data_IF_297589521284
#
_entry.id   IF_297589521284
#
_cell.length_a   1.000
_cell.length_b   1.000
_cell.length_c   1.000
_cell.angle_alpha   90.00
_cell.angle_beta   90.00
_cell.angle_gamma   90.00
#
_symmetry.space_group_name_H-M   'P 1'
#
loop_
_entity.id
_entity.type
_entity.pdbx_description
1 polymer ?
#
# COMPACT_ATOMS: atom_id res chain seq x y z
N UNK A 1 -12.66 11.71 31.46
CA UNK A 1 -11.85 12.41 30.98
C UNK A 1 -11.73 12.53 29.76
N UNK A 2 -11.35 13.58 28.93
CA UNK A 2 -11.24 13.46 27.41
C UNK A 2 -9.44 13.23 26.98
N UNK A 3 -9.54 11.73 26.38
CA UNK A 3 -7.75 11.33 25.70
C UNK A 3 -8.06 12.06 24.92
N UNK A 4 -6.52 13.63 24.74
CA UNK A 4 -7.36 14.23 23.43
C UNK A 4 -6.15 13.62 22.45
N UNK A 5 -7.01 12.68 21.66
CA UNK A 5 -6.52 12.35 20.72
C UNK A 5 -4.80 13.40 19.53
N UNK A 6 -4.13 12.71 19.44
CA UNK A 6 -3.16 13.53 19.54
C UNK A 6 -2.83 13.79 18.12
N UNK A 7 -3.30 13.54 17.21
CA UNK A 7 -3.51 13.27 15.69
C UNK A 7 -4.11 14.83 15.30
N UNK A 8 -3.67 15.42 15.36
CA UNK A 8 -4.43 17.01 14.57
C UNK A 8 -4.23 17.12 13.03
N UNK A 9 -4.86 17.47 12.41
CA UNK A 9 -4.74 17.97 11.17
C UNK A 9 -3.36 18.60 10.47
N UNK A 10 -2.75 19.36 11.09
CA UNK A 10 -1.38 19.61 11.14
C UNK A 10 -0.54 18.73 11.39
N UNK A 11 -0.57 17.93 12.27
CA UNK A 11 0.43 16.47 12.53
C UNK A 11 0.45 15.73 11.62
N UNK A 12 -0.93 15.27 11.01
CA UNK A 12 -1.39 14.37 10.45
C UNK A 12 -0.66 14.74 8.82
N UNK A 13 -0.82 16.37 8.54
CA UNK A 13 -0.66 16.30 7.38
C UNK A 13 1.08 16.10 6.89
N UNK A 14 1.79 16.59 8.37
CA UNK A 14 3.21 16.48 8.45
C UNK A 14 4.00 15.31 7.81
N UNK A 15 3.07 13.98 8.82
CA UNK A 15 3.71 12.92 7.96
C UNK A 15 3.02 12.37 7.70
N UNK A 16 2.19 12.91 6.55
CA UNK A 16 1.80 12.02 5.20
C UNK A 16 2.57 12.94 4.40
N UNK A 17 2.92 13.67 4.36
CA UNK A 17 3.78 14.36 3.61
C UNK A 17 5.41 14.22 3.46
N UNK A 18 5.76 13.70 4.97
CA UNK A 18 7.18 13.31 4.95
C UNK A 18 7.49 12.21 4.66
N UNK A 19 6.20 11.19 4.95
CA UNK A 19 6.47 9.95 4.31
C UNK A 19 6.63 9.60 3.19
N UNK A 20 5.65 10.56 2.05
CA UNK A 20 5.30 10.08 0.49
C UNK A 20 6.52 10.89 0.13
N UNK A 21 7.34 11.65 0.34
CA UNK A 21 8.58 12.12 0.25
C UNK A 21 9.94 10.90 0.12
N UNK A 22 9.50 10.38 1.53
CA UNK A 22 10.77 9.42 1.90
C UNK A 22 10.22 8.14 0.68
N UNK A 23 9.49 8.09 0.63
CA UNK A 23 8.86 6.65 -0.14
C UNK A 23 8.59 6.82 -1.27
N UNK A 24 8.61 8.13 -1.77
CA UNK A 24 8.91 8.49 -3.55
C UNK A 24 10.26 8.63 -3.70
N UNK A 25 11.71 9.13 -2.66
CA UNK A 25 12.77 8.77 -2.90
C UNK A 25 13.63 7.06 -2.83
N UNK A 26 13.09 6.44 -1.71
CA UNK A 26 13.28 4.90 -2.11
C UNK A 26 12.44 4.53 -3.05
N UNK A 27 11.67 4.46 -3.68
CA UNK A 27 11.12 3.83 -5.05
C UNK A 27 11.52 4.20 -6.15
N UNK A 28 12.42 5.15 -6.57
CA UNK A 28 13.28 5.59 -7.58
C UNK A 28 15.33 5.28 -7.02
N UNK A 29 15.12 4.44 -5.54
CA UNK A 29 16.64 4.14 -6.00
C UNK A 29 16.95 2.79 -6.56
N UNK A 30 17.84 2.37 -6.66
CA UNK A 30 18.26 1.50 -7.72
C UNK A 30 18.22 0.21 -6.62
N UNK A 31 17.82 -0.85 -7.16
CA UNK A 31 17.79 -2.23 -6.23
C UNK A 31 18.68 -2.80 -5.90
N UNK A 32 19.01 -3.29 -4.74
CA UNK A 32 20.56 -3.84 -4.22
C UNK A 32 20.27 -4.81 -3.29
N UNK A 33 19.43 -5.97 -4.13
CA UNK A 33 18.92 -7.19 -3.47
C UNK A 33 20.27 -8.29 -3.03
N UNK A 34 20.22 -9.29 -2.18
CA UNK A 34 21.16 -9.93 -1.96
C UNK A 34 21.52 -10.84 -2.72
N UNK A 35 20.95 -11.11 -4.01
CA UNK A 35 21.30 -11.75 -4.98
C UNK A 35 21.28 -11.06 -6.68
N UNK A 36 22.40 -11.51 -7.38
CA UNK A 36 22.61 -10.22 -8.09
C UNK A 36 21.02 -10.97 -9.21
N UNK A 37 20.52 -10.28 -9.90
CA UNK A 37 19.19 -9.55 -10.36
C UNK A 37 19.29 -10.03 -11.46
N UNK A 38 21.04 -9.67 -12.50
CA UNK A 38 20.95 -10.04 -13.80
C UNK A 38 21.41 -11.39 -13.77
N UNK A 39 22.01 -11.98 -13.11
CA UNK A 39 22.12 -13.83 -13.00
C UNK A 39 21.05 -14.31 -12.77
N UNK A 40 20.36 -14.21 -11.90
CA UNK A 40 19.07 -14.83 -12.03
C UNK A 40 17.92 -14.97 -13.07
N UNK A 41 18.13 -13.21 -14.06
CA UNK A 41 17.25 -13.07 -15.08
C UNK A 41 17.97 -13.67 -15.81
N UNK A 42 19.36 -13.87 -16.35
CA UNK A 42 20.29 -14.71 -17.09
C UNK A 42 19.33 -16.21 -17.06
N UNK A 43 19.45 -16.79 -15.70
CA UNK A 43 18.81 -18.40 -15.75
C UNK A 43 17.55 -18.35 -15.85
N UNK A 44 16.87 -17.62 -15.33
CA UNK A 44 15.04 -17.56 -15.00
C UNK A 44 14.54 -16.91 -15.91
N UNK A 45 14.98 -16.27 -17.28
CA UNK A 45 13.92 -15.69 -17.76
C UNK A 45 14.30 -16.85 -19.46
N UNK A 46 13.27 -16.15 -19.74
CA UNK A 46 13.12 -16.94 -21.60
C UNK A 46 12.63 -15.43 -22.37
N UNK A 47 12.50 -16.23 -23.53
CA UNK A 47 11.69 -15.38 -25.02
C UNK A 47 10.60 -14.94 -24.60
N UNK A 48 9.77 -14.88 -23.86
CA UNK A 48 8.63 -14.52 -22.89
C UNK A 48 8.75 -13.37 -22.01
N UNK A 49 9.60 -13.55 -21.13
CA UNK A 49 9.80 -12.87 -19.94
C UNK A 49 11.52 -13.30 -19.42
N UNK A 50 11.99 -11.55 -20.07
CA UNK A 50 13.59 -11.80 -20.45
C UNK A 50 13.86 -11.63 -18.66
N UNK A 51 13.13 -10.96 -18.07
CA UNK A 51 13.74 -10.24 -16.92
C UNK A 51 12.50 -10.24 -15.43
N UNK A 52 12.50 -11.40 -15.04
CA UNK A 52 11.13 -11.78 -14.16
C UNK A 52 11.22 -11.17 -12.65
N UNK A 53 12.75 -11.20 -12.64
CA UNK A 53 12.92 -10.77 -11.39
C UNK A 53 13.00 -9.44 -11.03
N UNK A 54 13.96 -8.83 -11.82
CA UNK A 54 13.88 -7.30 -12.56
C UNK A 54 12.62 -6.54 -12.36
N UNK A 55 11.78 -7.25 -13.41
CA UNK A 55 10.12 -6.71 -13.54
C UNK A 55 9.28 -6.95 -12.15
N UNK A 56 9.83 -7.16 -11.51
CA UNK A 56 9.00 -8.01 -9.89
C UNK A 56 9.28 -6.57 -8.93
N UNK A 57 10.82 -5.84 -9.45
CA UNK A 57 11.73 -5.20 -8.77
C UNK A 57 10.70 -4.26 -8.69
N UNK A 58 10.84 -3.50 -10.53
CA UNK A 58 10.09 -2.52 -11.17
C UNK A 58 8.67 -2.35 -10.73
N UNK A 59 7.85 -3.09 -10.31
CA UNK A 59 6.48 -3.30 -10.29
C UNK A 59 6.53 -2.62 -8.67
N UNK A 60 7.43 -3.43 -7.89
CA UNK A 60 7.35 -2.81 -6.27
C UNK A 60 7.23 -1.53 -6.25
N UNK A 61 8.85 -0.96 -7.17
CA UNK A 61 8.71 0.67 -7.16
C UNK A 61 7.79 1.38 -7.86
N UNK A 62 6.64 1.15 -8.21
CA UNK A 62 5.60 1.80 -9.40
C UNK A 62 4.80 1.43 -8.07
N UNK A 63 4.03 0.39 -7.12
CA UNK A 63 3.62 0.53 -6.26
C UNK A 63 3.94 1.25 -5.02
N UNK A 64 4.84 1.28 -4.78
CA UNK A 64 5.70 2.79 -4.05
C UNK A 64 5.40 4.38 -4.48
N UNK A 65 5.85 4.17 -5.77
CA UNK A 65 5.44 5.47 -6.02
C UNK A 65 4.16 6.39 -6.05
N UNK A 66 3.29 5.17 -6.42
CA UNK A 66 1.41 5.27 -6.35
C UNK A 66 1.00 5.02 -5.04
N UNK A 67 1.66 4.50 -3.77
CA UNK A 67 1.24 4.98 -2.52
C UNK A 67 2.16 6.33 -2.13
N UNK A 68 3.09 6.88 -1.99
CA UNK A 68 3.79 7.86 -2.28
C UNK A 68 3.13 9.22 -2.72
N UNK A 69 2.39 9.25 -4.27
CA UNK A 69 1.34 10.15 -4.57
C UNK A 69 0.17 10.36 -4.00
N UNK A 70 -0.54 9.11 -3.62
CA UNK A 70 -1.77 9.28 -2.88
C UNK A 70 -1.46 9.87 -1.60
N UNK A 71 -0.43 9.49 -1.04
CA UNK A 71 0.00 10.01 1.07
C UNK A 71 -0.02 11.05 0.52
N UNK A 72 0.93 11.71 -0.35
CA UNK A 72 0.44 13.43 -0.56
C UNK A 72 -0.14 14.20 -0.60
N UNK A 73 -1.08 13.74 -1.37
CA UNK A 73 -2.22 14.13 -1.81
C UNK A 73 -3.61 14.08 -0.07
N UNK A 74 -3.73 13.18 0.40
CA UNK A 74 -4.18 12.64 1.57
C UNK A 74 -3.56 14.12 2.51
N UNK A 75 -2.44 14.21 2.28
CA UNK A 75 -2.07 15.15 3.45
C UNK A 75 -2.03 16.87 3.09
N UNK A 76 -2.25 17.07 1.87
CA UNK A 76 -2.56 18.27 1.42
C UNK A 76 -4.44 18.59 2.01
N UNK A 77 -5.02 17.71 1.39
CA UNK A 77 -6.21 17.57 1.77
C UNK A 77 -6.88 17.64 3.24
N UNK A 78 -6.45 17.00 4.20
CA UNK A 78 -6.50 17.30 5.76
C UNK A 78 -5.83 18.24 6.26
N UNK A 79 -4.63 18.63 5.30
CA UNK A 79 -4.58 20.52 5.99
C UNK A 79 -4.52 22.10 5.59
N UNK A 80 -6.08 21.38 5.02
CA UNK A 80 -7.07 22.76 4.58
C UNK A 80 -7.50 23.09 5.74
N UNK A 81 -7.82 24.30 5.57
CA UNK A 81 -8.39 25.14 7.06
C UNK A 81 -9.57 24.31 7.01
N UNK A 82 -10.37 23.78 6.03
CA UNK A 82 -11.77 23.10 6.43
C UNK A 82 -10.95 21.68 5.69
N UNK A 83 -11.15 20.69 6.19
CA UNK A 83 -10.68 19.30 6.26
C UNK A 83 -11.47 19.02 5.58
N UNK A 84 -10.76 17.94 4.13
CA UNK A 84 -11.89 17.21 3.48
C UNK A 84 -12.56 16.19 3.69
N UNK A 85 -13.37 15.29 4.04
CA UNK A 85 -13.76 14.38 4.69
C UNK A 85 -14.25 12.74 3.82
N UNK A 86 -14.31 12.80 2.64
CA UNK A 86 -14.87 12.08 1.64
C UNK A 86 -13.38 11.64 0.95
N UNK A 87 -12.99 12.47 0.08
CA UNK A 87 -11.83 12.45 -1.02
C UNK A 87 -10.40 11.73 -0.16
N UNK A 88 -9.70 12.19 1.25
CA UNK A 88 -9.03 11.33 1.95
C UNK A 88 -9.66 9.36 2.05
N UNK A 89 -10.56 9.04 2.35
CA UNK A 89 -10.66 8.08 2.92
C UNK A 89 -10.80 7.45 1.54
N UNK A 90 -11.05 7.48 0.36
CA UNK A 90 -10.89 7.15 -1.24
C UNK A 90 -9.32 6.75 -1.54
N UNK A 91 -8.62 7.91 -0.96
CA UNK A 91 -7.29 7.93 -1.21
C UNK A 91 -6.25 7.28 -0.27
N UNK A 92 -6.88 7.12 0.52
CA UNK A 92 -6.25 5.97 1.70
C UNK A 92 -6.01 4.87 1.82
N UNK A 93 -7.45 4.12 1.60
CA UNK A 93 -7.68 2.85 0.85
C UNK A 93 -6.36 2.74 -0.63
N UNK A 94 -6.50 3.53 -1.67
CA UNK A 94 -5.31 3.65 -2.33
C UNK A 94 -3.90 3.13 -2.63
N UNK A 95 -3.62 4.09 -0.99
CA UNK A 95 -2.55 3.80 -0.58
C UNK A 95 -2.14 2.58 0.07
N UNK A 96 -3.50 2.02 0.85
CA UNK A 96 -3.43 0.41 1.62
C UNK A 96 -3.09 -0.37 0.04
N UNK A 97 -3.73 -0.27 -0.59
CA UNK A 97 -3.52 -1.31 -1.73
C UNK A 97 -2.44 -1.48 -2.43
N UNK A 98 -1.83 0.26 -2.27
CA UNK A 98 -0.95 -0.18 -3.30
C UNK A 98 0.64 -0.83 -2.68
N UNK A 99 0.76 -0.23 -1.16
CA UNK A 99 1.04 -0.47 -0.20
C UNK A 99 1.65 -1.92 0.17
N UNK A 100 0.36 -2.46 0.33
CA UNK A 100 0.40 -4.17 0.85
C UNK A 100 0.65 -4.77 -0.11
N UNK A 101 0.62 -4.42 -1.87
CA UNK A 101 1.04 -5.28 -2.71
C UNK A 101 2.28 -4.79 -2.71
N UNK A 102 3.39 -3.74 -2.66
CA UNK A 102 4.90 -3.51 -2.57
C UNK A 102 5.17 -4.31 -1.46
N UNK A 103 4.66 -4.44 -0.30
CA UNK A 103 4.80 -5.10 0.87
C UNK A 103 4.75 -6.21 0.99
N UNK A 104 4.07 -7.02 -0.19
CA UNK A 104 3.80 -8.63 -0.32
C UNK A 104 5.07 -9.47 -1.03
N UNK A 105 5.55 -8.32 -2.56
CA UNK A 105 6.54 -8.72 -3.01
C UNK A 105 7.75 -8.62 -2.23
N UNK A 106 7.92 -7.40 -1.56
CA UNK A 106 9.20 -7.30 -0.92
C UNK A 106 9.43 -8.52 0.50
N UNK A 107 8.46 -8.55 0.85
CA UNK A 107 8.80 -10.11 2.07
C UNK A 107 8.89 -11.18 1.17
N UNK A 108 8.97 -11.42 0.35
CA UNK A 108 9.36 -12.60 -0.23
C UNK A 108 10.67 -13.37 0.27
N UNK A 109 10.71 -14.55 0.54
CA UNK A 109 11.84 -15.02 1.45
C UNK A 109 12.98 -14.98 0.22
N UNK A 110 12.70 -15.29 -1.10
CA UNK A 110 13.54 -16.32 -2.11
C UNK A 110 13.08 -15.40 -3.68
N UNK A 111 13.79 -15.12 -4.21
CA UNK A 111 13.74 -14.33 -5.95
C UNK A 111 13.04 -15.10 -6.66
N UNK A 112 12.70 -16.45 -6.66
CA UNK A 112 12.04 -16.98 -7.03
C UNK A 112 10.35 -16.77 -6.98
N UNK A 113 10.09 -17.09 -5.77
CA UNK A 113 8.73 -16.53 -4.88
C UNK A 113 8.41 -14.69 -5.21
N UNK A 114 9.33 -14.10 -5.09
CA UNK A 114 9.44 -12.89 -5.68
C UNK A 114 9.35 -12.44 -6.70
N UNK A 115 9.75 -12.89 -8.08
CA UNK A 115 9.58 -13.11 -9.35
C UNK A 115 8.09 -13.53 -9.32
N UNK A 116 7.73 -14.86 -8.75
CA UNK A 116 6.40 -15.39 -8.99
C UNK A 116 5.10 -14.26 -7.87
N UNK A 117 5.36 -13.87 -7.12
CA UNK A 117 4.82 -12.50 -6.70
C UNK A 117 4.25 -11.45 -7.16
N UNK A 118 5.28 -11.05 -8.12
CA UNK A 118 5.11 -9.81 -8.98
C UNK A 118 4.53 -10.82 -10.74
N UNK A 119 4.54 -11.61 -11.31
CA UNK A 119 3.57 -12.00 -12.21
C UNK A 119 2.17 -12.36 -11.63
N UNK A 120 1.96 -13.01 -10.27
CA UNK A 120 0.93 -13.28 -9.85
C UNK A 120 0.12 -11.83 -10.06
N UNK A 121 0.19 -10.73 -9.91
CA UNK A 121 -0.03 -9.40 -9.84
C UNK A 121 -0.20 -8.87 -10.79
N UNK A 122 0.47 -9.11 -11.95
CA UNK A 122 0.37 -8.49 -13.42
C UNK A 122 -0.43 -9.55 -13.62
N UNK A 123 -0.75 -10.76 -13.84
CA UNK A 123 -1.91 -11.84 -14.68
C UNK A 123 -2.65 -11.03 -13.80
N UNK A 124 -2.95 -10.84 -12.64
CA UNK A 124 -4.15 -10.14 -11.89
C UNK A 124 -5.03 -9.22 -12.48
N UNK A 125 -4.06 -7.89 -12.97
CA UNK A 125 -4.13 -6.98 -13.12
C UNK A 125 -4.68 -7.13 -14.53
N UNK A 126 -4.33 -8.30 -15.64
CA UNK A 126 -4.70 -8.29 -16.83
C UNK A 126 -5.90 -8.73 -16.87
N UNK A 127 -6.17 -9.73 -15.51
CA UNK A 127 -7.67 -10.57 -15.78
C UNK A 127 -8.68 -9.75 -15.38
N UNK A 128 -8.62 -8.76 -14.68
CA UNK A 128 -9.46 -7.15 -13.70
C UNK A 128 -9.49 -6.40 -15.55
N UNK A 129 -8.34 -6.13 -16.27
CA UNK A 129 -8.61 -5.10 -17.34
C UNK A 129 -9.37 -6.27 -18.35
N UNK A 130 -9.64 -7.34 -18.84
CA UNK A 130 -10.28 -8.02 -19.55
C UNK A 130 -11.73 -7.78 -19.03
N UNK A 131 -12.03 -8.25 -17.49
CA UNK A 131 -13.33 -7.82 -17.14
C UNK A 131 -14.28 -6.65 -17.37
N UNK A 132 -13.14 -5.48 -17.41
CA UNK A 132 -13.39 -4.34 -18.07
C UNK A 132 -13.92 -3.84 -19.67
N UNK A 133 -13.03 -4.49 -20.24
CA UNK A 133 -13.57 -4.32 -21.39
C UNK A 133 -12.49 -3.56 -21.94
N UNK A 134 -11.43 -3.53 -21.29
CA UNK A 134 -10.04 -2.85 -21.83
C UNK A 134 -9.32 -4.12 -22.81
N UNK A 135 -9.44 -4.39 -23.59
CA UNK A 135 -9.02 -5.27 -24.65
C UNK A 135 -8.11 -5.02 -25.42
N UNK A 136 -7.56 -3.79 -25.36
CA UNK A 136 -6.41 -3.09 -26.05
C UNK A 136 -5.41 -1.91 -25.41
N UNK A 137 -5.51 -2.76 -24.33
CA UNK A 137 -3.84 -2.35 -23.69
C UNK A 137 -2.76 -2.84 -24.70
N UNK A 138 -2.25 -2.26 -25.47
CA UNK A 138 -0.85 -1.99 -25.70
C UNK A 138 0.00 -3.63 -25.38
N UNK A 139 -0.24 -4.97 -26.20
CA UNK A 139 0.53 -5.70 -25.85
C UNK A 139 -0.43 -7.26 -25.06
N UNK A 140 -1.55 -6.79 -24.62
CA UNK A 140 -2.25 -7.62 -23.38
C UNK A 140 -2.57 -8.86 -23.79
N UNK A 141 -3.02 -9.03 -25.12
CA UNK A 141 -2.97 -10.56 -25.47
C UNK A 141 -1.79 -11.20 -25.36
N UNK A 142 -0.30 -10.70 -25.93
CA UNK A 142 0.80 -11.14 -25.71
C UNK A 142 1.02 -11.59 -23.93
N UNK A 143 0.84 -10.71 -22.96
CA UNK A 143 0.92 -10.83 -21.31
C UNK A 143 0.51 -12.17 -21.43
N UNK A 144 -1.16 -12.29 -21.25
CA UNK A 144 -1.48 -14.06 -20.74
C UNK A 144 -1.10 -15.10 -21.41
N UNK A 145 -0.01 -15.12 -22.38
CA UNK A 145 0.17 -16.37 -23.40
C UNK A 145 2.09 -16.10 -22.53
N UNK A 146 2.39 -15.04 -22.64
CA UNK A 146 3.97 -14.42 -21.93
C UNK A 146 4.12 -15.29 -21.11
N UNK A 147 3.14 -14.87 -19.66
CA UNK A 147 3.44 -15.32 -18.32
C UNK A 147 2.96 -16.83 -18.03
N UNK A 148 1.85 -17.57 -19.01
CA UNK A 148 1.79 -18.96 -18.93
C UNK A 148 2.80 -19.84 -19.68
N UNK A 149 3.33 -19.19 -20.52
CA UNK A 149 4.42 -19.84 -20.93
C UNK A 149 5.94 -19.69 -20.42
N UNK A 150 6.29 -18.90 -19.70
CA UNK A 150 7.25 -18.62 -18.75
C UNK A 150 6.41 -19.58 -17.73
N UNK A 151 5.96 -19.91 -17.25
CA UNK A 151 5.32 -20.45 -16.10
C UNK A 151 5.40 -21.69 -16.52
N UNK A 152 5.01 -22.44 -17.39
CA UNK A 152 4.76 -23.80 -17.95
C UNK A 152 6.25 -24.70 -18.01
N UNK A 153 7.26 -23.86 -18.24
CA UNK A 153 8.47 -24.14 -18.49
C UNK A 153 9.62 -24.35 -17.01
N UNK A 154 8.56 -23.88 -15.92
CA UNK A 154 9.20 -23.87 -14.29
C UNK A 154 8.15 -24.25 -13.51
N UNK A 155 7.60 -26.15 -13.92
CA UNK A 155 6.82 -26.88 -12.99
C UNK A 155 7.29 -27.11 -11.67
N UNK A 156 9.03 -26.50 -11.23
CA UNK A 156 8.65 -27.15 -9.97
C UNK A 156 8.83 -25.76 -9.07
N UNK A 157 8.46 -24.30 -9.80
CA UNK A 157 8.39 -23.29 -8.76
C UNK A 157 7.05 -23.68 -8.05
N UNK A 158 6.92 -23.23 -6.84
CA UNK A 158 5.43 -22.65 -6.11
C UNK A 158 4.63 -22.26 -6.65
N UNK A 159 3.01 -22.42 -6.23
CA UNK A 159 1.79 -22.17 -6.51
C UNK A 159 1.47 -20.80 -5.68
N UNK A 160 1.28 -19.99 -6.38
CA UNK A 160 1.14 -18.61 -5.65
C UNK A 160 0.37 -18.08 -5.88
N UNK A 161 -1.09 -17.65 -5.27
CA UNK A 161 -2.24 -17.22 -5.58
C UNK A 161 -2.34 -15.55 -5.45
N UNK A 162 -3.34 -14.72 -5.68
CA UNK A 162 -3.12 -13.67 -5.62
C UNK A 162 -3.65 -13.11 -4.54
N UNK A 163 -3.17 -12.17 -3.46
CA UNK A 163 -3.54 -12.20 -2.44
C UNK A 163 -4.62 -11.38 -2.23
N UNK A 164 -5.50 -11.76 -1.09
CA UNK A 164 -6.41 -10.91 -0.90
C UNK A 164 -5.67 -9.11 0.12
N UNK A 165 -6.02 -8.19 -0.33
CA UNK A 165 -5.78 -6.94 -0.02
C UNK A 165 -6.02 -6.71 2.01
N UNK A 166 -7.07 -7.19 2.23
CA UNK A 166 -7.79 -7.57 3.54
C UNK A 166 -7.03 -8.36 4.32
N UNK A 167 -6.42 -9.15 3.85
CA UNK A 167 -5.44 -9.91 4.39
C UNK A 167 -4.06 -9.78 4.63
N UNK A 168 -3.51 -9.11 3.01
CA UNK A 168 -2.19 -8.33 3.86
C UNK A 168 -2.32 -7.17 4.46
N UNK A 169 -3.15 -6.48 4.51
CA UNK A 169 -3.25 -5.04 5.68
C UNK A 169 -3.45 -5.70 7.07
N UNK A 170 -4.60 -6.70 7.42
CA UNK A 170 -4.15 -7.26 8.44
C UNK A 170 -2.76 -7.85 9.18
N UNK A 171 -1.70 -8.51 8.31
CA UNK A 171 -0.86 -8.69 8.39
C UNK A 171 0.01 -8.13 8.47
N UNK A 172 -0.18 -7.20 8.39
CA UNK A 172 1.01 -5.78 8.42
C UNK A 172 0.85 -4.88 9.86
N UNK A 173 -0.63 -4.50 10.18
CA UNK A 173 -1.43 -3.41 10.96
C UNK A 173 -2.58 -4.20 12.22
N UNK A 174 -2.68 -5.99 11.96
CA UNK A 174 -3.61 -6.35 12.25
C UNK A 174 -4.76 -5.95 12.51
N UNK A 175 -5.94 -6.34 13.17
CA UNK A 175 -7.15 -6.81 13.21
C UNK A 175 -8.23 -5.23 12.64
N UNK A 176 -7.36 -4.07 13.46
CA UNK A 176 -7.86 -2.97 13.04
C UNK A 176 -7.35 -2.32 11.72
N UNK A 177 -6.31 -2.58 11.46
CA UNK A 177 -5.54 -2.60 9.68
C UNK A 177 -6.90 -2.92 8.66
N UNK A 178 -7.47 -4.30 9.20
CA UNK A 178 -8.54 -4.66 8.23
C UNK A 178 -9.16 -3.97 8.43
N UNK A 179 -10.00 -3.37 9.91
CA UNK A 179 -11.25 -3.02 10.16
C UNK A 179 -11.03 -1.75 9.13
N UNK A 180 -10.18 -1.07 9.54
CA UNK A 180 -9.91 0.56 8.41
C UNK A 180 -10.51 0.33 6.90
N UNK A 181 -9.47 -0.52 6.70
CA UNK A 181 -9.45 -0.84 5.11
C UNK A 181 -10.90 -1.21 4.83
N UNK A 182 -11.67 -2.43 5.13
CA UNK A 182 -12.95 -2.83 4.93
C UNK A 182 -13.86 -1.17 4.90
N UNK A 183 -13.95 -0.55 5.77
CA UNK A 183 -14.22 0.88 6.19
C UNK A 183 -14.15 2.05 5.07
N UNK A 184 -12.89 1.82 4.60
CA UNK A 184 -12.64 2.54 3.62
C UNK A 184 -13.20 2.25 1.88
N UNK A 185 -12.90 0.56 1.63
CA UNK A 185 -13.85 -0.01 0.80
C UNK A 185 -15.23 0.47 0.18
N UNK A 186 -16.10 1.09 1.34
CA UNK A 186 -17.35 0.93 1.52
C UNK A 186 -17.56 2.86 0.93
N UNK A 187 -16.26 3.41 1.02
CA UNK A 187 -16.02 5.36 1.19
C UNK A 187 -15.54 5.13 -0.49
N UNK A 188 -14.39 4.16 -1.23
CA UNK A 188 -14.35 4.46 -2.19
C UNK A 188 -15.42 3.47 -3.79
N UNK A 189 -16.21 2.92 -3.42
CA UNK A 189 -16.81 2.61 -3.55
C UNK A 189 -18.32 3.53 -3.82
N UNK A 190 -18.68 4.62 -2.85
CA UNK A 190 -19.57 5.56 -3.11
C UNK A 190 -20.90 4.88 -2.40
N UNK A 191 -20.39 4.28 -1.44
CA UNK A 191 -21.98 3.49 -1.09
C UNK A 191 -22.91 4.43 -0.47
N UNK A 192 -24.11 4.79 -0.81
CA UNK A 192 -24.87 5.55 -0.58
C UNK A 192 -25.07 6.12 1.06
N UNK A 193 -24.99 5.02 1.71
CA UNK A 193 -25.30 5.23 3.19
C UNK A 193 -24.12 5.52 3.82
N UNK A 194 -22.70 4.99 3.88
CA UNK A 194 -21.53 5.95 3.84
C UNK A 194 -21.50 7.31 3.64
N UNK A 195 -22.01 7.83 2.61
CA UNK A 195 -21.86 9.11 1.84
C UNK A 195 -22.94 10.03 2.73
N UNK A 196 -24.14 9.30 3.07
CA UNK A 196 -24.71 10.45 3.75
C UNK A 196 -24.73 10.91 4.92
N UNK A 197 -24.28 9.47 5.57
CA UNK A 197 -23.67 9.84 7.23
C UNK A 197 -22.48 10.57 7.01
N UNK A 198 -21.88 10.18 6.55
CA UNK A 198 -20.59 11.49 6.41
C UNK A 198 -21.00 12.92 6.06
N UNK A 199 -22.23 12.95 5.35
CA UNK A 199 -22.53 14.34 5.10
C UNK A 199 -23.35 14.61 5.92
N UNK A 200 -24.25 13.75 6.54
CA UNK A 200 -24.84 14.85 7.98
C UNK A 200 -23.74 14.72 9.16
N UNK A 201 -23.03 14.07 9.09
CA UNK A 201 -22.19 14.64 9.90
C UNK A 201 -21.06 15.42 10.03
N UNK A 202 -20.85 16.07 8.62
CA UNK A 202 -20.14 17.19 7.78
C UNK A 202 -20.99 18.21 8.58
N UNK A 203 -22.07 18.24 8.08
CA UNK A 203 -23.27 19.70 8.30
C UNK A 203 -23.60 19.76 9.54
N UNK A 204 -23.20 18.92 10.70
CA UNK A 204 -23.47 18.74 11.60
C UNK A 204 -22.19 19.90 12.52
N UNK A 205 -21.12 19.77 11.82
CA UNK A 205 -19.93 20.19 12.44
C UNK A 205 -19.11 18.91 13.48
N UNK A 206 -19.49 17.47 13.29
CA UNK A 206 -19.26 16.51 14.33
C UNK A 206 -18.04 16.54 14.20
N UNK A 207 -17.10 16.75 15.09
CA UNK A 207 -15.26 16.46 15.02
C UNK A 207 -15.56 14.79 15.07
N UNK A 208 -15.92 13.82 15.10
CA UNK A 208 -16.04 12.58 14.83
C UNK A 208 -15.69 11.78 13.57
N UNK A 209 -16.18 12.81 12.87
CA UNK A 209 -16.03 12.91 11.22
C UNK A 209 -14.55 13.10 10.73
N UNK A 210 -14.09 14.10 11.67
CA UNK A 210 -12.84 14.63 11.06
C UNK A 210 -11.49 13.41 11.35
N UNK A 211 -11.76 13.44 12.71
CA UNK A 211 -11.17 11.97 13.56
C UNK A 211 -10.94 10.90 12.92
N UNK A 212 -12.19 10.31 12.47
CA UNK A 212 -12.10 8.90 11.49
C UNK A 212 -11.22 9.30 10.11
N UNK A 213 -11.04 10.20 9.56
CA UNK A 213 -10.51 10.55 8.77
C UNK A 213 -9.32 10.79 8.96
N UNK A 214 -8.93 11.36 10.28
CA UNK A 214 -7.11 11.72 10.63
C UNK A 214 -6.65 9.87 11.09
N UNK A 215 -7.68 9.46 11.77
CA UNK A 215 -7.42 7.72 11.95
C UNK A 215 -7.12 6.87 10.33
N UNK A 216 -7.36 7.28 9.71
CA UNK A 216 -7.49 6.11 8.15
C UNK A 216 -6.61 6.76 7.25
N UNK A 217 -6.33 8.02 7.44
CA UNK A 217 -5.05 8.59 7.13
C UNK A 217 -3.44 8.47 7.68
N UNK A 218 -3.71 7.76 9.24
CA UNK A 218 -2.68 7.37 9.79
C UNK A 218 -2.38 6.18 9.54
N UNK A 219 -3.88 5.16 9.44
CA UNK A 219 -3.58 3.63 9.07
C UNK A 219 -2.56 3.52 7.93
N UNK A 220 -3.14 5.08 6.83
CA UNK A 220 -2.88 4.44 5.47
C UNK A 220 -1.10 4.55 5.26
N UNK A 221 -1.08 5.66 6.14
CA UNK A 221 0.25 6.04 6.17
C UNK A 221 1.20 4.80 6.77
N UNK A 222 1.13 4.14 7.93
CA UNK A 222 1.86 3.28 8.52
C UNK A 222 1.84 2.09 7.70
N UNK A 223 0.84 1.89 7.01
CA UNK A 223 0.41 0.89 5.32
C UNK A 223 1.99 0.83 4.70
N UNK A 224 2.05 2.39 4.20
CA UNK A 224 3.13 2.72 3.03
C UNK A 224 4.44 2.55 4.00
N UNK A 225 4.99 3.02 5.40
CA UNK A 225 5.71 2.97 6.46
C UNK A 225 6.40 1.58 6.22
N UNK A 226 5.21 0.23 6.49
CA UNK A 226 6.06 -0.59 6.49
C UNK A 226 6.32 -1.52 5.57
N UNK A 227 5.43 -1.20 4.42
CA UNK A 227 6.02 -1.72 3.05
C UNK A 227 7.64 -0.78 2.47
N UNK A 228 7.68 0.20 2.82
CA UNK A 228 8.93 0.65 2.89
C UNK A 228 10.18 0.56 3.34
N UNK A 229 9.98 0.20 4.94
CA UNK A 229 10.73 -0.51 5.41
C UNK A 229 10.87 -1.89 5.66
N UNK A 230 10.44 -2.65 4.61
CA UNK A 230 10.61 -3.88 3.68
C UNK A 230 11.30 -3.53 2.88
N UNK A 231 11.27 -3.02 2.03
CA UNK A 231 11.90 -2.34 0.71
C UNK A 231 12.64 -2.22 0.79
N UNK A 232 13.28 -1.12 2.00
CA UNK A 232 14.58 -0.82 2.50
C UNK A 232 15.41 -2.02 2.72
N UNK A 233 15.18 -3.25 3.44
CA UNK A 233 15.62 -4.37 4.12
C UNK A 233 16.05 -5.14 2.70
N UNK A 234 14.97 -5.13 2.04
CA UNK A 234 15.16 -5.59 0.67
C UNK A 234 16.20 -5.34 -0.72
N UNK A 235 16.32 -3.99 -0.58
CA UNK A 235 16.63 -3.10 -1.32
C UNK A 235 18.44 -2.65 -0.95
N UNK A 236 18.62 -2.99 0.72
CA UNK A 236 19.76 -2.17 1.33
C UNK A 236 19.86 -1.03 0.94
N UNK A 237 18.99 -0.11 0.83
CA UNK A 237 18.91 1.21 0.65
C UNK A 237 17.65 1.43 1.82
N UNK A 238 18.37 2.42 2.60
CA UNK A 238 17.37 3.30 3.47
C UNK A 238 17.19 5.02 3.43
N UNK A 239 16.48 5.85 2.75
CA UNK A 239 16.09 7.16 2.82
C UNK A 239 16.54 7.56 4.57
N UNK A 240 17.16 8.72 4.28
CA UNK A 240 17.54 9.43 5.57
C UNK A 240 16.67 9.51 6.33
N UNK A 241 15.52 9.99 6.09
CA UNK A 241 13.86 10.81 7.14
C UNK A 241 13.02 8.91 7.05
N UNK A 242 13.52 8.21 6.60
CA UNK A 242 12.00 7.05 7.10
C UNK A 242 11.77 6.63 8.64
N UNK A 243 12.90 6.63 9.31
CA UNK A 243 13.01 6.70 10.70
C UNK A 243 12.28 7.15 11.20
N UNK A 244 12.37 8.73 11.12
CA UNK A 244 11.94 9.87 11.41
C UNK A 244 10.63 9.75 11.40
N UNK A 245 9.87 9.54 9.99
CA UNK A 245 9.14 9.36 9.47
C UNK A 245 7.93 8.45 10.13
N UNK A 246 8.97 6.84 10.82
CA UNK A 246 7.88 6.05 11.24
C UNK A 246 7.51 6.33 12.51
N UNK A 247 8.90 6.98 13.44
CA UNK A 247 8.52 7.43 14.79
C UNK A 247 7.35 8.53 14.64
N UNK A 248 6.87 9.20 13.68
CA UNK A 248 5.99 10.57 14.07
C UNK A 248 4.95 9.44 13.84
N UNK A 249 4.83 8.18 12.91
CA UNK A 249 3.79 7.88 12.86
C UNK A 249 3.05 7.15 13.75
N UNK A 250 4.13 6.48 14.19
CA UNK A 250 3.79 5.37 15.23
C UNK A 250 2.92 6.46 16.94
N UNK A 251 4.13 7.61 17.20
CA UNK A 251 3.37 8.52 18.25
C UNK A 251 2.12 8.86 17.67
N UNK A 252 1.61 8.89 16.83
CA UNK A 252 0.34 9.33 16.03
C UNK A 252 -0.82 8.26 16.33
N UNK A 253 -0.41 7.25 16.15
CA UNK A 253 -0.95 6.04 16.13
C UNK A 253 -1.56 5.20 17.90
N UNK A 254 -0.60 6.22 18.99
CA UNK A 254 -0.80 5.90 20.28
C UNK A 254 -1.70 6.59 21.09
N UNK A 255 -3.21 6.15 20.86
CA UNK A 255 -4.35 5.80 21.45
C UNK A 255 -4.95 4.49 22.62
N UNK A 256 -5.07 4.25 23.19
CA UNK A 256 -6.08 3.02 23.50
C UNK A 256 -5.59 1.61 24.27
N UNK A 257 -4.30 1.73 24.64
CA UNK A 257 -3.49 0.49 25.29
C UNK A 257 -3.43 0.49 26.83
N UNK A 258 -4.73 1.99 27.45
CA UNK A 258 -4.71 1.79 28.37
C UNK A 258 -6.43 1.16 28.83
N UNK A 259 -6.50 -0.29 28.83
CA UNK A 259 -7.44 -0.66 29.46
C UNK A 259 -7.86 -0.16 31.00
N UNK A 260 -8.70 0.78 31.08
CA UNK A 260 -9.38 0.73 32.41
C UNK A 260 -9.68 -0.61 33.26
N UNK A 261 -9.78 -1.61 32.69
CA UNK A 261 -9.99 -2.50 33.82
C UNK A 261 -9.22 -3.26 34.63
N UNK A 262 -8.04 -3.06 34.60
CA UNK A 262 -7.12 -3.52 35.61
C UNK A 262 -6.73 -3.08 36.95
N UNK A 263 -7.52 -1.61 37.36
CA UNK A 263 -7.96 -1.20 38.69
C UNK A 263 -9.13 -1.22 39.19
N UNK A 264 -9.47 -2.99 39.33
CA UNK A 264 -10.68 -3.27 40.42
C UNK A 264 -10.24 -4.16 41.20
#
# INVERSE_FOLDING_TARGET
>A
MSSSFPATPENVYLACNASALAINELSRSLPNDSVDIREYDERMGDTHISDPLNTSHRLLGMYLIGAGDFLYSIGKLVGLENPMVMSPGALARSVMEYSSRAWWIATAPDPDLRALRGHTLIRSGYSDAKKTGIEDIPGSKRIDHTLNSWRAKRPNLPKVSTPKIANLVEAMLGDQGKRSYNSLSEVAHGNALTLIVSAVGSAAKDPTSLESVLIQAIHANMVALIAAERTTELWNVRPDDLDHCVQLCRHLMVEDDQDPSQDG
#
